data_IF_110186103502
#
_entry.id   IF_110186103502
#
_cell.length_a   1.000
_cell.length_b   1.000
_cell.length_c   1.000
_cell.angle_alpha   90.00
_cell.angle_beta   90.00
_cell.angle_gamma   90.00
#
_symmetry.space_group_name_H-M   'P 1'
#
loop_
_entity.id
_entity.type
_entity.pdbx_description
1 polymer ?
#
# COMPACT_ATOMS: atom_id res chain seq x y z
N UNK A 1 -4.04 -3.54 -28.42
CA UNK A 1 -5.15 -4.15 -27.36
C UNK A 1 -4.65 -3.95 -25.99
N UNK A 2 -4.60 -3.47 -24.75
CA UNK A 2 -4.19 -3.75 -23.90
C UNK A 2 -5.39 -4.69 -22.75
N UNK A 3 -4.59 -5.67 -22.11
CA UNK A 3 -5.22 -6.91 -21.24
C UNK A 3 -4.64 -6.37 -19.79
N UNK A 4 -5.30 -6.21 -18.72
CA UNK A 4 -4.69 -6.40 -17.41
C UNK A 4 -5.55 -7.84 -16.63
N UNK A 5 -4.97 -8.33 -15.79
CA UNK A 5 -4.78 -9.56 -14.89
C UNK A 5 -3.95 -8.94 -13.39
N UNK A 6 -4.96 -9.22 -12.47
CA UNK A 6 -4.38 -8.89 -11.38
C UNK A 6 -4.61 -9.97 -10.43
N UNK A 7 -3.15 -10.44 -9.59
CA UNK A 7 -3.27 -11.40 -8.64
C UNK A 7 -2.77 -10.93 -7.82
N UNK A 8 -4.04 -11.57 -6.93
CA UNK A 8 -4.17 -10.95 -5.20
C UNK A 8 -3.16 -11.88 -4.20
N UNK A 9 -2.06 -11.33 -3.65
CA UNK A 9 -1.38 -12.31 -2.11
C UNK A 9 -1.57 -10.82 -1.18
N UNK A 10 -1.91 -11.98 -0.12
CA UNK A 10 -1.65 -10.92 1.43
C UNK A 10 -0.96 -10.02 1.45
N UNK A 11 0.04 -9.70 0.62
CA UNK A 11 1.29 -9.39 1.05
C UNK A 11 2.00 -8.13 0.11
N UNK A 12 1.27 -8.59 -1.13
CA UNK A 12 1.39 -7.64 -2.22
C UNK A 12 0.37 -7.69 -3.44
N UNK A 13 0.67 -6.83 -4.35
CA UNK A 13 -0.62 -6.82 -5.51
C UNK A 13 0.64 -7.28 -6.27
N UNK A 14 0.08 -8.24 -7.69
CA UNK A 14 1.09 -8.45 -8.78
C UNK A 14 0.05 -7.42 -9.81
N UNK A 15 0.20 -6.58 -10.26
CA UNK A 15 -0.71 -6.13 -11.68
C UNK A 15 0.70 -6.60 -12.92
N UNK A 16 -0.46 -7.94 -13.55
CA UNK A 16 0.35 -8.48 -14.94
C UNK A 16 -0.39 -7.39 -15.90
N UNK A 17 0.41 -6.59 -16.45
CA UNK A 17 0.39 -6.09 -18.01
C UNK A 17 0.49 -6.30 -19.40
N UNK A 18 -0.29 -6.95 -20.21
CA UNK A 18 0.02 -7.72 -21.23
C UNK A 18 -0.61 -5.98 -22.35
N UNK A 19 1.12 -5.84 -22.98
CA UNK A 19 0.77 -4.72 -23.98
C UNK A 19 0.88 -5.39 -25.58
N UNK A 20 0.58 -5.30 -26.13
CA UNK A 20 0.56 -5.49 -27.58
C UNK A 20 0.92 -4.31 -28.55
N UNK A 21 2.66 -5.16 -28.74
CA UNK A 21 3.38 -4.17 -29.98
C UNK A 21 2.83 -3.98 -31.44
N UNK A 22 3.22 -2.80 -31.70
CA UNK A 22 2.98 -2.97 -33.00
C UNK A 22 3.36 -3.70 -34.04
N UNK A 23 4.37 -4.22 -33.26
CA UNK A 23 5.30 -5.83 -34.12
C UNK A 23 4.52 -6.95 -34.28
N UNK A 24 3.47 -6.89 -33.44
CA UNK A 24 2.65 -8.44 -33.32
C UNK A 24 3.32 -9.07 -31.75
N UNK A 25 4.39 -8.53 -31.12
CA UNK A 25 4.65 -9.14 -30.07
C UNK A 25 3.74 -8.67 -28.81
N UNK A 26 3.29 -9.75 -28.44
CA UNK A 26 2.62 -9.58 -27.05
C UNK A 26 3.93 -10.02 -25.56
N UNK A 27 4.11 -8.35 -25.18
CA UNK A 27 5.40 -8.47 -23.96
C UNK A 27 4.19 -8.29 -22.69
N UNK A 28 4.67 -8.73 -21.53
CA UNK A 28 4.14 -9.47 -20.56
C UNK A 28 4.99 -8.47 -19.17
N UNK A 29 4.23 -7.77 -18.80
CA UNK A 29 4.93 -6.50 -17.51
C UNK A 29 3.88 -6.41 -16.16
N UNK A 30 4.80 -7.36 -14.93
CA UNK A 30 4.69 -7.78 -13.75
C UNK A 30 4.51 -6.13 -12.83
N UNK A 31 4.13 -5.12 -12.66
CA UNK A 31 3.59 -4.52 -11.63
C UNK A 31 3.57 -5.06 -10.04
N UNK A 32 4.64 -5.13 -9.29
CA UNK A 32 4.35 -5.38 -7.56
C UNK A 32 4.04 -4.08 -7.16
N UNK A 33 2.90 -3.80 -6.46
CA UNK A 33 2.15 -2.64 -5.56
C UNK A 33 2.39 -3.47 -4.14
N UNK A 34 3.29 -3.03 -3.64
CA UNK A 34 3.38 -3.69 -1.96
C UNK A 34 2.16 -2.59 -1.32
N UNK A 35 2.30 -3.04 -0.07
CA UNK A 35 1.56 -1.78 1.00
C UNK A 35 2.44 -1.07 1.16
N UNK A 36 1.78 0.15 1.08
CA UNK A 36 2.40 1.50 1.03
C UNK A 36 3.35 1.15 2.31
N UNK A 37 4.90 2.11 2.63
CA UNK A 37 5.63 2.35 3.49
C UNK A 37 4.83 3.32 4.44
N UNK A 38 4.74 3.24 5.88
CA UNK A 38 4.37 4.06 6.75
C UNK A 38 4.59 4.87 6.36
N UNK A 39 3.95 6.25 6.93
CA UNK A 39 3.75 7.71 6.83
C UNK A 39 4.86 8.00 8.52
N UNK A 40 5.58 8.55 8.60
CA UNK A 40 6.08 8.67 10.14
C UNK A 40 6.49 10.02 10.21
N UNK A 41 5.85 10.62 11.26
CA UNK A 41 5.90 12.07 11.73
C UNK A 41 6.48 12.32 13.00
N UNK A 42 7.56 12.40 13.01
CA UNK A 42 8.50 12.59 14.53
C UNK A 42 7.77 14.30 15.27
N UNK A 43 7.74 13.52 16.58
CA UNK A 43 6.89 14.38 17.79
C UNK A 43 7.78 15.92 17.37
N UNK A 44 7.09 16.93 17.24
CA UNK A 44 7.97 18.20 18.28
C UNK A 44 8.54 17.94 19.83
N UNK A 45 9.82 18.08 20.06
CA UNK A 45 10.55 18.01 21.09
C UNK A 45 11.37 16.95 21.62
N UNK A 46 10.31 15.31 20.85
CA UNK A 46 11.20 14.15 20.86
C UNK A 46 11.72 13.70 19.29
N UNK A 47 12.05 15.02 18.88
CA UNK A 47 12.55 14.40 17.52
C UNK A 47 12.98 13.01 17.17
N UNK A 48 14.17 12.74 17.75
CA UNK A 48 15.06 11.88 17.89
C UNK A 48 14.59 10.32 19.03
N UNK A 49 13.70 10.71 19.68
CA UNK A 49 12.79 9.76 20.44
C UNK A 49 11.80 9.37 20.55
N UNK A 50 10.71 9.88 19.75
CA UNK A 50 9.60 9.58 19.20
C UNK A 50 9.11 10.40 18.27
N UNK A 51 8.14 8.90 17.58
CA UNK A 51 7.85 9.24 15.89
C UNK A 51 6.48 8.65 16.09
N UNK A 52 5.30 9.65 15.49
CA UNK A 52 3.64 8.50 15.16
C UNK A 52 3.96 8.13 13.62
N UNK A 53 3.30 6.84 13.34
CA UNK A 53 3.72 6.27 12.18
C UNK A 53 2.27 5.74 11.83
N UNK A 54 1.96 6.48 10.77
CA UNK A 54 0.30 6.31 9.97
C UNK A 54 0.30 5.11 8.90
N UNK A 55 0.12 4.44 9.10
CA UNK A 55 0.44 3.09 7.85
C UNK A 55 -1.11 2.45 7.90
N UNK A 56 -1.08 1.76 6.44
CA UNK A 56 -2.26 1.71 5.90
C UNK A 56 -2.29 0.15 5.48
N UNK A 57 -3.54 -0.85 6.36
CA UNK A 57 -3.10 -2.05 5.69
C UNK A 57 -3.84 -2.89 4.92
N UNK A 58 -4.32 -4.11 4.71
CA UNK A 58 -5.25 -4.90 3.86
C UNK A 58 -5.93 -3.67 2.50
N UNK A 59 -4.53 -3.18 2.04
CA UNK A 59 -5.27 -2.08 0.53
C UNK A 59 -5.90 -3.07 -0.18
N UNK A 60 -6.93 -3.01 -0.44
CA UNK A 60 -7.84 -3.70 -2.23
C UNK A 60 -8.02 -2.77 -2.85
N UNK A 61 -7.17 -2.84 -4.06
CA UNK A 61 -7.84 -2.39 -5.55
C UNK A 61 -9.41 -3.00 -6.20
N UNK A 62 -10.16 -2.34 -6.25
CA UNK A 62 -11.58 -3.08 -7.07
C UNK A 62 -11.63 -1.95 -8.12
N UNK A 63 -12.11 -2.63 -9.08
CA UNK A 63 -12.48 -2.23 -10.18
C UNK A 63 -13.27 -0.66 -10.16
N UNK A 64 -13.89 -0.33 -8.77
CA UNK A 64 -15.04 0.35 -8.56
C UNK A 64 -14.60 0.81 -6.99
N UNK A 65 -13.91 0.78 -6.31
CA UNK A 65 -13.65 0.47 -5.24
C UNK A 65 -11.82 0.27 -4.63
N UNK A 66 -11.16 1.44 -3.98
CA UNK A 66 -10.43 0.88 -2.78
C UNK A 66 -10.66 0.78 -1.37
N UNK A 67 -10.73 -0.19 -1.09
CA UNK A 67 -10.65 -0.38 0.33
C UNK A 67 -9.50 -0.64 0.80
N UNK A 68 -9.36 -0.37 2.35
CA UNK A 68 -7.58 -0.37 3.18
C UNK A 68 -8.53 -0.22 4.66
N UNK A 69 -7.72 -0.60 5.77
CA UNK A 69 -7.35 -0.62 6.80
C UNK A 69 -6.19 0.92 7.86
N UNK A 70 -6.77 1.35 8.72
CA UNK A 70 -5.75 2.49 8.87
C UNK A 70 -5.42 2.25 10.30
N UNK A 71 -3.58 2.54 10.58
CA UNK A 71 -3.68 2.38 11.69
C UNK A 71 -2.28 3.44 11.98
N UNK A 72 -2.31 3.46 13.97
CA UNK A 72 -1.03 4.23 14.15
C UNK A 72 -0.31 3.82 15.08
N UNK A 73 0.71 3.76 13.94
CA UNK A 73 2.25 3.20 15.38
C UNK A 73 2.98 4.07 16.25
N UNK A 74 2.91 3.91 17.30
CA UNK A 74 4.27 4.70 18.32
C UNK A 74 5.39 4.28 18.60
N UNK A 75 6.49 4.68 17.58
CA UNK A 75 7.57 4.67 18.10
C UNK A 75 8.36 5.38 19.14
N UNK A 76 9.23 4.91 19.96
CA UNK A 76 9.97 5.21 21.11
C UNK A 76 11.64 4.70 20.86
N UNK A 77 12.41 5.55 20.69
CA UNK A 77 14.01 5.28 20.27
C UNK A 77 14.11 4.51 19.15
N UNK A 78 13.33 4.83 17.85
CA UNK A 78 13.12 3.78 16.85
C UNK A 78 12.61 2.26 17.05
N UNK A 79 11.81 1.76 18.09
CA UNK A 79 10.92 1.00 18.47
C UNK A 79 9.64 0.95 18.68
N UNK A 80 9.13 0.09 18.56
CA UNK A 80 7.47 0.16 17.84
C UNK A 80 7.28 -0.23 19.53
N UNK A 81 6.00 0.23 20.31
CA UNK A 81 5.76 0.32 21.33
C UNK A 81 4.10 0.06 21.63
N UNK A 82 3.45 1.28 20.32
CA UNK A 82 2.04 1.06 20.84
C UNK A 82 1.37 0.85 18.92
N UNK A 83 0.10 0.05 18.90
CA UNK A 83 -0.41 0.87 17.45
C UNK A 83 -1.84 0.95 18.01
N UNK A 84 -2.42 1.68 17.50
CA UNK A 84 -4.11 2.08 17.66
C UNK A 84 -4.89 1.79 16.13
N UNK A 85 -5.73 0.91 16.22
CA UNK A 85 -6.39 0.93 14.84
C UNK A 85 -7.29 1.75 15.12
N UNK A 86 -7.50 2.71 13.62
CA UNK A 86 -8.03 3.79 13.17
C UNK A 86 -9.53 3.23 12.50
N UNK A 87 -9.46 1.97 12.11
CA UNK A 87 -10.66 1.12 11.33
C UNK A 87 -10.10 0.97 9.89
N UNK A 88 -11.57 0.80 9.29
CA UNK A 88 -10.88 0.20 7.68
C UNK A 88 -12.07 1.15 6.88
N UNK A 89 -11.82 1.81 5.99
CA UNK A 89 -12.51 2.36 4.95
C UNK A 89 -12.67 1.73 3.07
N UNK A 90 -13.80 2.56 2.71
CA UNK A 90 -13.55 1.78 1.49
C UNK A 90 -14.14 2.94 0.35
N UNK A 91 -13.27 3.68 -0.40
CA UNK A 91 -13.38 5.14 -1.08
C UNK A 91 -13.53 4.45 -2.27
N UNK A 92 -14.98 4.75 -2.95
CA UNK A 92 -15.06 5.12 -4.73
C UNK A 92 -14.04 5.54 -5.50
N UNK A 93 -13.67 4.84 -6.13
CA UNK A 93 -12.62 5.56 -7.71
C UNK A 93 -13.41 5.84 -9.42
#
# INVERSE_FOLDING_TARGET
>A
MVLYSTVYNKTQYIFHITYQDPSKDYVERRILVRNPPPYCLSLPFLKEYAAICLRIRNLTFRQTTVDGCLELDAELYHVHVATAHLGCFSIPI
#
